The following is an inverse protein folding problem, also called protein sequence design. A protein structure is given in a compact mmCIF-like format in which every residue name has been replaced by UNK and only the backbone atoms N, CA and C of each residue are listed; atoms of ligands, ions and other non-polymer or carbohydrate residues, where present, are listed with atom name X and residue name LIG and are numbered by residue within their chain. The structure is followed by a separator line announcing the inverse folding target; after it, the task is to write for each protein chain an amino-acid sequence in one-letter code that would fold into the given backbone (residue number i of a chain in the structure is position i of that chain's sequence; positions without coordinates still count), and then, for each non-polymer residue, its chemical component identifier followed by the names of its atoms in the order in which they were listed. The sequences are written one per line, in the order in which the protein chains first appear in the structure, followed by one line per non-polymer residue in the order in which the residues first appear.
data_IF_160436933184
#
_entry.id   IF_160436933184
#
_cell.length_a   1.000
_cell.length_b   1.000
_cell.length_c   1.000
_cell.angle_alpha   90.00
_cell.angle_beta   90.00
_cell.angle_gamma   90.00
#
_symmetry.space_group_name_H-M   'P 1'
#
loop_
_entity.id
_entity.type
_entity.pdbx_description
1 polymer ?
#
# COMPACT_ATOMS: atom_id res chain seq x y z
N UNK A 1 -53.71 22.80 75.42
CA UNK A 1 -53.83 21.89 74.27
C UNK A 1 -53.68 22.59 72.83
N UNK A 2 -53.40 23.96 73.31
CA UNK A 2 -53.44 25.35 71.85
C UNK A 2 -52.33 25.12 71.11
N UNK A 3 -51.17 24.96 72.09
CA UNK A 3 -49.55 24.94 71.26
C UNK A 3 -49.44 24.20 70.63
N UNK A 4 -49.96 22.54 70.77
CA UNK A 4 -49.94 21.59 70.08
C UNK A 4 -50.06 21.40 68.31
N UNK A 5 -51.03 22.06 68.47
CA UNK A 5 -52.43 22.00 67.71
C UNK A 5 -51.49 23.24 66.31
N UNK A 6 -51.07 24.53 66.96
CA UNK A 6 -50.34 25.61 66.02
C UNK A 6 -49.08 24.83 65.67
N UNK A 7 -48.36 23.94 66.50
CA UNK A 7 -47.22 23.46 65.87
C UNK A 7 -47.26 22.29 64.74
N UNK A 8 -48.36 21.24 64.92
CA UNK A 8 -48.81 20.71 64.27
C UNK A 8 -49.42 21.40 62.71
N UNK A 9 -50.22 22.87 62.84
CA UNK A 9 -50.17 23.26 61.64
C UNK A 9 -49.10 23.97 60.74
N UNK A 10 -48.45 24.61 61.90
CA UNK A 10 -46.85 24.73 61.08
C UNK A 10 -45.98 23.90 60.09
N UNK A 11 -46.03 22.52 60.99
CA UNK A 11 -45.13 21.75 60.72
C UNK A 11 -45.56 21.07 58.78
N UNK A 12 -47.26 20.96 59.20
CA UNK A 12 -48.09 20.54 58.03
C UNK A 12 -47.74 21.92 56.69
N UNK A 13 -47.72 22.90 57.23
CA UNK A 13 -47.59 23.84 55.88
C UNK A 13 -45.92 23.82 55.80
N UNK A 14 -45.19 23.75 56.28
CA UNK A 14 -43.82 23.43 56.13
C UNK A 14 -43.46 22.74 54.90
N UNK A 15 -44.23 21.28 55.31
CA UNK A 15 -44.18 19.44 54.47
C UNK A 15 -44.98 20.43 53.37
N UNK A 16 -45.67 20.92 53.32
CA UNK A 16 -46.69 21.41 51.72
C UNK A 16 -46.27 22.34 50.83
N UNK A 17 -45.11 23.58 51.62
CA UNK A 17 -44.31 24.00 50.89
C UNK A 17 -43.24 23.34 49.90
N UNK A 18 -42.61 21.62 50.80
CA UNK A 18 -41.38 21.49 50.61
C UNK A 18 -42.18 20.48 49.58
N UNK A 19 -43.23 19.65 49.04
CA UNK A 19 -43.76 18.56 48.67
C UNK A 19 -43.83 19.71 47.12
N UNK A 20 -44.48 21.08 47.17
CA UNK A 20 -44.79 22.03 45.69
C UNK A 20 -43.37 22.00 45.02
N UNK A 21 -42.08 22.11 46.13
CA UNK A 21 -40.71 22.46 45.80
C UNK A 21 -40.23 21.54 44.70
N UNK A 22 -40.43 20.18 45.82
CA UNK A 22 -40.36 19.02 44.44
C UNK A 22 -41.00 18.37 43.53
N UNK A 23 -42.03 18.66 43.22
CA UNK A 23 -43.07 18.69 42.16
C UNK A 23 -42.30 19.53 41.13
N UNK A 24 -42.50 20.36 41.46
CA UNK A 24 -41.92 21.95 40.33
C UNK A 24 -40.27 21.32 40.18
N UNK A 25 -39.59 21.06 40.98
CA UNK A 25 -38.07 20.52 40.46
C UNK A 25 -38.29 19.46 39.76
N UNK A 26 -39.29 18.30 39.57
CA UNK A 26 -39.17 17.09 39.00
C UNK A 26 -40.30 17.33 37.93
N UNK A 27 -40.68 17.96 37.75
CA UNK A 27 -41.45 18.65 36.35
C UNK A 27 -40.62 19.57 35.91
N UNK A 28 -39.47 20.14 36.47
CA UNK A 28 -38.35 20.58 35.45
C UNK A 28 -37.62 19.71 35.15
N UNK A 29 -36.99 18.84 35.44
CA UNK A 29 -35.77 17.68 35.21
C UNK A 29 -36.67 16.39 33.91
N UNK A 30 -38.19 16.53 34.41
CA UNK A 30 -38.60 15.41 33.83
C UNK A 30 -38.83 16.22 32.35
N UNK A 31 -39.33 17.64 32.14
CA UNK A 31 -39.01 18.47 31.25
C UNK A 31 -37.62 18.58 30.45
N UNK A 32 -36.52 19.21 30.99
CA UNK A 32 -34.90 18.64 30.62
C UNK A 32 -35.01 16.93 29.56
N UNK A 33 -35.19 15.99 30.85
CA UNK A 33 -34.98 15.09 30.38
C UNK A 33 -35.90 14.37 28.70
N UNK A 34 -36.75 15.06 28.64
CA UNK A 34 -37.35 14.86 27.34
C UNK A 34 -37.12 15.80 26.20
N UNK A 35 -36.47 16.78 26.38
CA UNK A 35 -35.72 17.79 25.62
C UNK A 35 -34.49 17.48 25.21
N UNK A 36 -33.27 17.13 26.18
CA UNK A 36 -32.75 16.10 25.99
C UNK A 36 -32.24 15.24 25.04
N UNK A 37 -33.42 13.99 24.88
CA UNK A 37 -34.04 12.85 24.79
C UNK A 37 -34.46 13.01 23.00
N UNK A 38 -35.74 14.24 22.74
CA UNK A 38 -35.72 14.91 21.79
C UNK A 38 -34.53 15.04 20.91
N UNK A 39 -33.96 16.12 21.55
CA UNK A 39 -32.50 16.17 21.03
C UNK A 39 -31.75 15.34 20.23
N UNK A 40 -30.68 14.59 21.46
CA UNK A 40 -30.80 13.07 20.68
C UNK A 40 -31.66 12.32 19.51
N UNK A 41 -32.78 12.62 20.14
CA UNK A 41 -33.50 11.78 18.36
C UNK A 41 -33.19 12.84 17.17
N UNK A 42 -33.45 13.85 17.08
CA UNK A 42 -33.20 15.04 15.99
C UNK A 42 -31.31 14.18 15.58
N UNK A 43 -30.57 14.42 16.24
CA UNK A 43 -28.94 14.47 15.86
C UNK A 43 -29.28 12.89 15.49
N UNK A 44 -29.52 11.97 15.44
CA UNK A 44 -29.64 10.74 15.43
C UNK A 44 -30.29 10.88 13.66
N UNK A 45 -31.52 11.60 13.29
CA UNK A 45 -31.76 12.03 12.23
C UNK A 45 -31.10 13.16 11.03
N UNK A 46 -29.90 13.98 11.12
CA UNK A 46 -28.87 14.35 10.59
C UNK A 46 -28.35 13.02 9.85
N UNK A 47 -28.25 13.28 8.43
CA UNK A 47 -27.76 12.26 7.54
C UNK A 47 -26.37 11.96 7.89
N UNK A 48 -26.52 10.75 9.06
CA UNK A 48 -25.65 9.62 8.69
C UNK A 48 -25.24 9.00 6.82
N UNK A 49 -24.18 9.11 6.47
CA UNK A 49 -23.84 8.15 5.08
C UNK A 49 -24.10 6.71 5.39
N UNK A 50 -25.47 6.84 5.24
CA UNK A 50 -25.74 4.92 5.66
C UNK A 50 -25.26 4.56 4.28
N UNK A 51 -24.61 3.44 4.61
CA UNK A 51 -24.11 2.65 3.34
C UNK A 51 -25.39 1.95 2.99
N UNK A 52 -26.23 2.40 1.56
CA UNK A 52 -27.17 1.77 1.41
C UNK A 52 -26.97 0.37 0.43
N UNK A 53 -26.08 -0.02 -0.14
CA UNK A 53 -25.92 -1.05 -0.75
C UNK A 53 -24.20 -2.10 -0.48
N UNK A 54 -23.61 -3.31 -1.03
CA UNK A 54 -22.89 -3.86 -0.72
C UNK A 54 -21.89 -3.33 -1.25
N UNK A 55 -22.10 -2.82 -2.17
CA UNK A 55 -20.89 -2.24 -3.78
C UNK A 55 -20.51 -1.10 -2.62
N UNK A 56 -21.29 -0.45 -2.19
CA UNK A 56 -20.67 0.92 -1.16
C UNK A 56 -20.00 0.36 0.25
N UNK A 57 -20.12 -1.01 0.77
CA UNK A 57 -18.83 -1.27 1.32
C UNK A 57 -17.59 -2.00 0.93
N UNK A 58 -18.07 -2.80 -0.07
CA UNK A 58 -16.77 -2.90 -1.13
C UNK A 58 -16.01 -1.94 -1.67
N UNK A 59 -16.82 -0.63 -2.19
CA UNK A 59 -15.63 0.42 -2.26
C UNK A 59 -14.69 1.03 -1.07
N UNK A 60 -15.52 1.42 -0.61
CA UNK A 60 -14.93 1.86 1.13
C UNK A 60 -13.74 0.57 1.69
N UNK A 61 -14.18 -0.44 1.37
CA UNK A 61 -13.04 -1.64 1.68
C UNK A 61 -12.14 -1.10 0.97
N UNK A 62 -12.14 -1.31 -0.52
CA UNK A 62 -11.33 -0.74 -1.38
C UNK A 62 -10.33 0.40 -1.43
N UNK A 63 -10.85 1.82 -0.62
CA UNK A 63 -10.10 3.23 -0.56
C UNK A 63 -9.46 2.48 0.81
N UNK A 64 -10.35 1.92 1.59
CA UNK A 64 -9.34 1.84 2.87
C UNK A 64 -7.83 0.55 2.58
N UNK A 65 -7.81 0.17 1.61
CA UNK A 65 -6.78 -0.63 1.39
C UNK A 65 -5.59 -0.09 0.08
N UNK A 66 -6.26 0.72 -0.78
CA UNK A 66 -5.74 0.98 -1.55
C UNK A 66 -5.04 2.45 -1.29
N UNK A 67 -5.84 3.45 -1.43
CA UNK A 67 -5.57 4.68 -0.76
C UNK A 67 -5.39 4.86 0.87
N UNK A 68 -5.69 4.63 1.82
CA UNK A 68 -5.17 4.77 2.95
C UNK A 68 -4.04 3.46 3.46
N UNK A 69 -3.89 2.43 2.44
CA UNK A 69 -2.81 1.63 3.17
C UNK A 69 -3.50 0.59 4.27
N UNK A 70 -4.16 0.62 4.35
CA UNK A 70 -4.82 -0.45 5.64
C UNK A 70 -4.61 -1.88 5.40
N UNK A 71 -3.75 -2.40 6.52
CA UNK A 71 -4.05 -3.80 6.81
C UNK A 71 -5.13 -4.50 6.59
N UNK A 72 -5.47 -6.07 5.74
CA UNK A 72 -7.22 -6.31 6.63
C UNK A 72 -7.70 -6.46 7.45
N UNK A 73 -6.84 -7.06 7.97
CA UNK A 73 -7.33 -6.98 9.75
C UNK A 73 -7.57 -6.00 9.95
N UNK A 74 -6.98 -4.39 10.22
CA UNK A 74 -6.81 -3.62 10.56
C UNK A 74 -8.35 -2.73 9.74
N UNK A 75 -8.39 -2.80 8.59
CA UNK A 75 -9.74 -2.77 7.95
C UNK A 75 -10.75 -3.42 8.29
N UNK A 76 -11.44 -4.54 8.52
CA UNK A 76 -12.32 -5.65 9.78
C UNK A 76 -12.60 -4.81 11.09
N UNK A 77 -11.23 -4.56 11.77
CA UNK A 77 -11.97 -3.61 12.88
C UNK A 77 -12.10 -2.21 12.58
N UNK A 78 -12.01 -1.35 11.60
CA UNK A 78 -11.99 -0.26 11.34
C UNK A 78 -13.21 -0.36 11.32
N UNK A 79 -13.58 -1.32 9.83
CA UNK A 79 -15.23 -1.27 10.00
C UNK A 79 -16.35 -1.42 11.25
N UNK A 80 -15.67 -2.72 11.84
CA UNK A 80 -16.75 -2.55 13.07
C UNK A 80 -16.96 -1.57 13.52
N UNK A 81 -15.69 -0.49 14.18
CA UNK A 81 -16.03 0.56 14.88
C UNK A 81 -16.81 1.83 13.72
N UNK A 82 -17.03 1.70 12.83
CA UNK A 82 -17.66 2.53 12.18
C UNK A 82 -19.35 2.00 11.56
N UNK A 83 -19.77 0.62 12.15
CA UNK A 83 -20.79 0.02 11.71
C UNK A 83 -22.09 0.27 12.37
N UNK A 84 -22.07 1.22 13.48
CA UNK A 84 -22.98 1.67 14.10
C UNK A 84 -23.24 3.40 13.22
N UNK A 85 -22.10 4.08 13.15
CA UNK A 85 -21.75 5.11 12.07
C UNK A 85 -22.18 4.90 10.22
N UNK A 86 -22.06 3.76 9.80
CA UNK A 86 -22.09 3.70 8.36
C UNK A 86 -23.86 2.50 8.22
N UNK A 87 -24.73 2.82 8.99
CA UNK A 87 -25.93 1.83 9.30
C UNK A 87 -25.77 -0.07 8.96
N UNK A 88 -24.15 -0.58 9.26
CA UNK A 88 -23.59 -2.22 8.59
C UNK A 88 -23.77 -2.67 9.77
N UNK A 89 -25.36 -3.93 9.73
CA UNK A 89 -25.71 -4.51 10.15
C UNK A 89 -24.84 -5.52 10.75
N UNK A 90 -23.62 -6.08 9.77
CA UNK A 90 -22.80 -7.25 9.40
C UNK A 90 -21.53 -5.98 9.01
N UNK A 91 -20.21 -6.86 9.57
CA UNK A 91 -19.01 -6.08 8.71
C UNK A 91 -18.38 -7.32 8.53
N UNK A 92 -17.38 -7.24 7.17
CA UNK A 92 -17.06 -8.07 6.31
C UNK A 92 -15.39 -8.44 7.57
N UNK A 93 -15.59 -9.75 7.85
CA UNK A 93 -14.03 -10.27 8.24
C UNK A 93 -12.96 -9.91 7.38
N UNK A 94 -11.58 -10.11 7.93
CA UNK A 94 -10.41 -10.14 7.45
C UNK A 94 -10.30 -10.48 6.16
N UNK A 95 -10.62 -12.05 6.18
CA UNK A 95 -11.27 -12.72 4.73
C UNK A 95 -11.79 -12.08 3.46
N UNK A 96 -12.99 -11.94 3.91
CA UNK A 96 -13.71 -10.97 2.81
C UNK A 96 -13.20 -9.70 2.62
N UNK A 97 -12.33 -9.05 3.40
CA UNK A 97 -11.56 -8.04 2.99
C UNK A 97 -10.73 -8.40 1.84
N UNK A 98 -9.99 -9.34 1.92
CA UNK A 98 -8.71 -10.02 1.18
C UNK A 98 -9.80 -10.53 -0.52
N UNK A 99 -10.66 -10.94 -0.09
CA UNK A 99 -11.09 -11.75 -0.97
C UNK A 99 -12.11 -10.42 -2.10
N UNK A 100 -12.33 -9.49 -1.60
CA UNK A 100 -12.38 -8.13 -3.14
C UNK A 100 -11.64 -7.52 -3.07
N UNK A 101 -10.68 -7.73 -2.05
CA UNK A 101 -8.92 -7.01 -3.20
C UNK A 101 -8.53 -7.83 -3.94
N UNK A 102 -8.83 -9.07 -3.96
CA UNK A 102 -8.16 -10.00 -4.69
C UNK A 102 -9.36 -10.12 -6.00
N UNK A 103 -10.51 -10.15 -6.05
CA UNK A 103 -11.13 -10.13 -7.18
C UNK A 103 -11.18 -8.78 -7.73
N UNK A 104 -11.06 -7.13 -7.69
CA UNK A 104 -10.62 -6.46 -8.22
C UNK A 104 -9.15 -6.73 -8.85
N UNK A 105 -8.58 -7.10 -8.15
CA UNK A 105 -6.87 -7.55 -8.77
C UNK A 105 -7.14 -8.18 -10.20
N UNK A 106 -7.62 -9.55 -10.38
CA UNK A 106 -8.67 -10.67 -11.01
C UNK A 106 -9.33 -9.92 -12.27
N UNK A 107 -10.27 -9.07 -11.63
CA UNK A 107 -10.71 -7.93 -12.84
C UNK A 107 -9.97 -7.14 -13.54
N UNK A 108 -9.45 -6.34 -13.01
CA UNK A 108 -8.35 -5.10 -13.73
C UNK A 108 -7.75 -6.18 -14.79
N UNK A 109 -6.62 -7.09 -14.21
CA UNK A 109 -6.21 -7.75 -15.35
C UNK A 109 -6.59 -8.75 -16.27
N UNK A 110 -8.40 -9.14 -16.30
CA UNK A 110 -8.71 -9.24 -16.74
C UNK A 110 -9.58 -8.13 -18.38
N UNK A 111 -9.73 -7.63 -17.79
CA UNK A 111 -9.94 -6.12 -18.41
C UNK A 111 -9.00 -5.10 -19.17
N UNK A 112 -7.85 -5.12 -19.03
CA UNK A 112 -6.67 -4.85 -19.79
C UNK A 112 -6.59 -5.79 -20.63
N UNK A 113 -6.06 -7.19 -20.22
CA UNK A 113 -6.48 -8.32 -21.75
C UNK A 113 -7.62 -7.64 -22.72
N UNK A 114 -8.80 -7.57 -22.25
CA UNK A 114 -9.27 -7.68 -23.51
C UNK A 114 -9.44 -6.19 -23.79
N UNK A 115 -9.30 -5.33 -23.39
CA UNK A 115 -8.87 -3.86 -23.93
C UNK A 115 -8.11 -4.13 -24.88
N UNK A 116 -6.86 -4.88 -24.61
CA UNK A 116 -5.53 -4.78 -25.78
C UNK A 116 -5.96 -5.29 -27.12
N UNK A 117 -6.67 -6.60 -26.19
CA UNK A 117 -7.34 -7.47 -27.89
C UNK A 117 -8.33 -7.33 -28.38
N UNK A 118 -9.08 -6.27 -28.41
CA UNK A 118 -10.09 -5.36 -29.25
C UNK A 118 -9.56 -4.15 -30.15
N UNK A 119 -8.30 -4.35 -29.77
CA UNK A 119 -7.83 -3.01 -30.42
C UNK A 119 -6.81 -3.37 -31.92
N UNK A 120 -8.21 -3.14 -33.00
CA UNK A 120 -7.81 -3.55 -34.29
C UNK A 120 -6.03 -3.87 -34.79
N UNK A 121 -5.23 -4.55 -34.80
CA UNK A 121 -3.80 -4.87 -35.34
C UNK A 121 -2.91 -4.51 -34.29
N UNK A 122 -3.00 -5.16 -33.34
CA UNK A 122 -1.60 -4.86 -32.14
C UNK A 122 -0.69 -6.04 -31.35
N UNK A 123 -0.62 -6.92 -32.29
CA UNK A 123 0.30 -7.84 -31.40
C UNK A 123 2.07 -7.70 -31.32
N UNK A 124 2.04 -6.25 -31.33
CA UNK A 124 4.11 -5.70 -30.92
C UNK A 124 3.69 -4.78 -30.32
N UNK A 125 2.60 -3.78 -29.51
CA UNK A 125 2.75 -3.08 -28.59
C UNK A 125 3.16 -2.40 -27.41
N UNK A 126 3.40 -3.55 -26.91
CA UNK A 126 4.31 -4.03 -25.40
C UNK A 126 5.18 -3.77 -25.29
N UNK A 127 6.05 -3.46 -24.39
CA UNK A 127 6.92 -4.22 -23.40
C UNK A 127 6.45 -4.64 -22.69
N UNK A 128 7.02 -5.96 -21.66
CA UNK A 128 6.53 -6.78 -20.57
C UNK A 128 7.86 -6.65 -19.73
N UNK A 129 7.64 -6.08 -18.65
CA UNK A 129 8.59 -5.79 -17.50
C UNK A 129 8.22 -7.22 -16.32
N UNK A 130 9.53 -7.68 -16.22
CA UNK A 130 9.50 -9.23 -15.48
C UNK A 130 10.79 -8.77 -14.61
N UNK A 131 9.83 -8.79 -13.42
CA UNK A 131 10.42 -9.19 -11.96
C UNK A 131 10.57 -10.25 -10.91
N UNK A 132 11.21 -10.60 -10.26
CA UNK A 132 11.21 -12.02 -9.69
C UNK A 132 11.32 -11.45 -8.27
N UNK A 133 10.31 -10.99 -7.25
CA UNK A 133 10.74 -10.78 -6.08
C UNK A 133 10.45 -11.53 -4.83
N UNK A 134 11.32 -11.56 -4.21
CA UNK A 134 11.33 -12.86 -2.68
C UNK A 134 10.19 -12.38 -2.09
N UNK A 135 8.94 -13.18 -1.98
CA UNK A 135 7.62 -12.99 -1.45
C UNK A 135 8.05 -13.72 0.20
N UNK A 136 6.56 -13.70 0.66
CA UNK A 136 6.64 -14.31 2.15
C UNK A 136 7.15 -15.91 2.99
N UNK A 137 8.26 -15.90 3.39
CA UNK A 137 8.86 -17.95 3.34
C UNK A 137 9.24 -18.02 2.08
N UNK A 138 9.38 -19.36 1.69
CA UNK A 138 10.45 -19.51 0.72
C UNK A 138 9.71 -19.55 -0.59
N UNK A 139 8.04 -19.24 -0.57
CA UNK A 139 8.09 -18.24 -2.21
C UNK A 139 8.90 -17.05 -2.81
N UNK A 140 8.54 -17.28 -4.38
CA UNK A 140 9.49 -16.23 -4.86
C UNK A 140 7.92 -15.90 -6.14
N UNK A 141 7.71 -14.46 -6.08
CA UNK A 141 6.81 -14.10 -6.59
C UNK A 141 7.47 -13.58 -8.02
N UNK A 142 7.37 -14.20 -9.41
CA UNK A 142 7.39 -13.42 -10.49
C UNK A 142 6.08 -12.57 -11.00
N UNK A 143 6.47 -11.61 -11.48
CA UNK A 143 5.20 -10.75 -12.05
C UNK A 143 5.95 -10.02 -13.34
N UNK A 144 4.45 -9.89 -14.02
CA UNK A 144 4.95 -9.55 -15.62
C UNK A 144 3.75 -8.28 -15.56
N UNK A 145 4.47 -7.20 -15.96
CA UNK A 145 3.54 -5.62 -16.18
C UNK A 145 3.66 -5.47 -17.19
N UNK A 146 2.55 -4.91 -18.26
CA UNK A 146 2.51 -4.34 -19.58
C UNK A 146 2.98 -2.83 -19.26
N UNK A 147 3.48 -2.75 -20.59
CA UNK A 147 4.01 -1.01 -20.67
C UNK A 147 3.54 -0.78 -21.96
N UNK A 148 2.88 0.23 -22.49
CA UNK A 148 2.27 0.42 -24.01
C UNK A 148 3.90 1.48 -24.35
N UNK A 149 4.61 0.87 -25.75
CA UNK A 149 5.71 0.87 -25.89
C UNK A 149 5.28 2.73 -26.92
N UNK A 150 3.90 3.27 -27.20
CA UNK A 150 3.85 4.67 -27.58
C UNK A 150 3.34 5.27 -26.28
N UNK A 151 3.22 5.13 -25.25
CA UNK A 151 3.37 6.09 -24.37
C UNK A 151 3.75 7.47 -24.77
N UNK A 152 5.24 7.21 -25.08
CA UNK A 152 5.56 8.42 -25.03
C UNK A 152 5.16 9.44 -25.99
N UNK A 153 4.02 8.63 -27.32
CA UNK A 153 3.68 9.55 -28.45
C UNK A 153 2.08 10.01 -27.46
N UNK A 154 1.62 9.70 -26.66
CA UNK A 154 0.25 10.26 -25.96
C UNK A 154 0.34 10.96 -24.85
N UNK A 155 1.41 10.89 -23.67
CA UNK A 155 1.75 11.36 -22.84
C UNK A 155 3.53 12.13 -22.41
N UNK A 156 3.35 13.53 -22.00
CA UNK A 156 4.34 14.26 -22.02
C UNK A 156 5.39 13.84 -20.85
N UNK A 157 5.15 12.82 -20.12
CA UNK A 157 5.53 12.70 -18.76
C UNK A 157 6.31 10.85 -18.64
N UNK A 158 7.39 10.84 -17.81
CA UNK A 158 7.70 9.72 -18.36
C UNK A 158 6.89 8.08 -17.52
N UNK A 159 6.82 7.00 -18.04
CA UNK A 159 5.44 6.06 -17.24
C UNK A 159 5.71 5.66 -16.33
N UNK A 160 5.06 5.83 -15.33
CA UNK A 160 4.67 5.66 -14.04
C UNK A 160 3.91 3.97 -13.94
N UNK A 161 3.74 3.96 -12.10
CA UNK A 161 2.76 2.46 -11.40
C UNK A 161 1.28 2.85 -12.42
N UNK A 162 0.92 4.47 -12.50
CA UNK A 162 -0.64 4.22 -13.31
C UNK A 162 -0.85 3.89 -15.08
N UNK A 163 0.41 3.92 -15.62
CA UNK A 163 0.19 3.33 -16.94
C UNK A 163 0.83 2.59 -17.49
N UNK A 164 1.27 1.08 -16.34
CA UNK A 164 1.34 -0.03 -16.40
C UNK A 164 0.59 -1.01 -16.10
N UNK A 165 0.54 -2.45 -16.55
CA UNK A 165 -0.66 -2.97 -16.00
C UNK A 165 0.07 -4.37 -15.92
N UNK A 166 -0.65 -5.10 -14.65
CA UNK A 166 -0.53 -6.36 -14.47
C UNK A 166 -1.21 -7.30 -15.54
N UNK A 167 -0.09 -8.18 -16.34
CA UNK A 167 -0.73 -8.98 -17.30
C UNK A 167 -0.69 -10.87 -16.04
N UNK A 168 0.46 -10.71 -15.74
CA UNK A 168 0.40 -12.33 -15.03
C UNK A 168 1.36 -11.91 -13.83
N UNK A 169 0.59 -12.73 -12.69
CA UNK A 169 1.58 -12.80 -11.67
C UNK A 169 1.40 -14.64 -10.73
N UNK A 170 2.80 -15.13 -10.62
CA UNK A 170 3.12 -16.46 -10.65
C UNK A 170 3.61 -16.36 -9.36
N UNK A 171 3.61 -17.30 -7.72
CA UNK A 171 4.49 -17.59 -7.15
C UNK A 171 4.91 -19.21 -6.90
N UNK A 172 6.35 -19.44 -6.82
CA UNK A 172 6.93 -20.86 -7.06
C UNK A 172 7.96 -20.84 -5.81
N UNK A 173 8.64 -21.97 -5.30
CA UNK A 173 9.50 -21.88 -4.38
C UNK A 173 10.80 -21.52 -5.42
N UNK A 174 10.53 -21.88 -6.21
CA UNK A 174 11.71 -21.83 -7.24
C UNK A 174 11.75 -21.40 -8.53
N UNK A 175 12.20 -20.59 -9.60
CA UNK A 175 11.97 -20.45 -10.89
C UNK A 175 13.68 -20.69 -11.75
N UNK A 176 13.26 -21.24 -12.57
CA UNK A 176 14.54 -21.87 -13.66
C UNK A 176 13.56 -21.50 -15.02
N UNK A 177 14.41 -21.24 -15.60
CA UNK A 177 14.40 -20.77 -17.36
C UNK A 177 13.49 -21.34 -17.85
N UNK A 178 13.24 -22.65 -17.67
CA UNK A 178 12.19 -23.68 -18.19
C UNK A 178 10.99 -23.14 -17.85
N UNK A 179 10.48 -23.29 -16.08
CA UNK A 179 9.87 -22.95 -15.41
C UNK A 179 8.63 -21.53 -16.18
N UNK A 180 9.76 -20.50 -16.01
CA UNK A 180 9.55 -19.04 -16.52
C UNK A 180 9.00 -18.94 -18.24
N UNK A 181 9.79 -20.29 -18.92
CA UNK A 181 9.36 -19.84 -20.18
C UNK A 181 7.68 -20.41 -20.15
N UNK A 182 7.73 -21.82 -20.14
CA UNK A 182 6.35 -22.06 -19.63
C UNK A 182 5.56 -20.57 -19.09
N UNK A 183 5.82 -20.27 -18.30
CA UNK A 183 4.74 -19.50 -17.49
C UNK A 183 4.07 -18.22 -18.91
N UNK A 184 5.43 -17.61 -19.17
CA UNK A 184 5.42 -17.25 -20.36
C UNK A 184 4.29 -17.17 -21.51
N UNK A 185 4.84 -18.17 -21.73
CA UNK A 185 3.44 -19.14 -23.00
C UNK A 185 2.49 -19.06 -22.68
N UNK A 186 2.14 -19.69 -21.20
CA UNK A 186 0.78 -19.43 -20.95
C UNK A 186 0.86 -18.36 -20.47
N UNK A 187 0.75 -17.39 -20.10
CA UNK A 187 0.66 -16.33 -20.19
C UNK A 187 0.41 -15.19 -21.25
N UNK A 188 0.93 -15.80 -22.55
CA UNK A 188 0.55 -15.10 -23.80
C UNK A 188 -0.25 -15.50 -24.31
N UNK A 189 -0.62 -16.90 -24.47
CA UNK A 189 -1.80 -18.27 -24.65
C UNK A 189 -3.46 -17.02 -23.79
N UNK A 190 -3.04 -16.93 -22.51
CA UNK A 190 -3.78 -16.43 -21.72
C UNK A 190 -4.91 -15.14 -21.76
N UNK A 191 -3.69 -14.12 -22.06
CA UNK A 191 -3.95 -12.72 -22.53
C UNK A 191 -3.93 -12.33 -23.67
N UNK A 192 -3.53 -13.63 -24.68
CA UNK A 192 -3.57 -12.98 -26.20
C UNK A 192 -2.66 -11.85 -26.68
N UNK A 193 -2.06 -11.28 -25.69
CA UNK A 193 -0.72 -10.11 -25.70
C UNK A 193 0.39 -10.86 -25.78
N UNK A 194 1.20 -10.50 -27.54
CA UNK A 194 2.38 -10.53 -27.61
C UNK A 194 3.55 -9.57 -27.47
N UNK A 195 4.42 -9.58 -26.33
CA UNK A 195 4.85 -8.41 -26.06
C UNK A 195 6.09 -8.10 -27.83
N UNK A 196 6.59 -6.89 -27.31
CA UNK A 196 7.87 -6.71 -28.52
C UNK A 196 8.95 -7.07 -27.83
N UNK A 197 8.93 -6.69 -26.90
CA UNK A 197 9.99 -6.48 -26.17
C UNK A 197 9.89 -7.24 -24.51
N UNK A 198 11.04 -7.54 -23.79
CA UNK A 198 11.02 -7.55 -22.25
C UNK A 198 12.60 -6.70 -22.04
N UNK A 199 11.81 -6.33 -21.10
CA UNK A 199 12.38 -5.57 -19.77
C UNK A 199 12.56 -6.43 -18.42
N UNK A 200 13.76 -6.74 -18.34
CA UNK A 200 14.47 -7.64 -16.60
C UNK A 200 15.50 -7.18 -16.16
N UNK A 201 15.98 -7.73 -15.26
CA UNK A 201 16.66 -7.78 -14.25
C UNK A 201 17.86 -8.26 -15.60
N UNK A 202 19.08 -8.13 -14.18
CA UNK A 202 20.55 -9.16 -14.81
C UNK A 202 20.22 -10.28 -14.59
N UNK A 203 18.98 -11.01 -13.97
CA UNK A 203 18.91 -12.73 -13.88
C UNK A 203 19.24 -13.82 -14.75
N UNK A 204 20.03 -14.66 -14.84
CA UNK A 204 20.31 -15.50 -15.45
C UNK A 204 19.15 -16.65 -15.97
N UNK A 205 18.35 -16.75 -15.14
CA UNK A 205 17.37 -17.62 -15.10
C UNK A 205 16.19 -17.02 -16.01
N UNK A 206 16.19 -15.73 -16.10
CA UNK A 206 15.36 -14.87 -17.14
C UNK A 206 15.76 -14.61 -18.60
N UNK A 207 17.38 -14.79 -18.68
CA UNK A 207 17.83 -14.78 -20.06
C UNK A 207 17.70 -16.04 -21.06
N UNK A 208 17.90 -16.97 -20.09
CA UNK A 208 17.73 -18.68 -20.30
C UNK A 208 16.22 -18.95 -21.28
N UNK A 209 15.10 -18.43 -20.17
CA UNK A 209 13.81 -18.49 -20.40
C UNK A 209 13.55 -18.35 -22.22
N UNK A 210 13.94 -16.63 -21.97
CA UNK A 210 13.94 -15.52 -23.30
C UNK A 210 14.48 -16.56 -24.79
N UNK A 211 15.58 -17.41 -24.17
CA UNK A 211 16.24 -17.94 -25.18
C UNK A 211 15.43 -19.36 -26.15
N UNK A 212 15.29 -20.29 -24.85
CA UNK A 212 13.84 -21.16 -25.21
C UNK A 212 12.94 -20.26 -25.75
N UNK A 213 12.49 -19.57 -25.48
CA UNK A 213 11.34 -19.14 -26.24
C UNK A 213 11.49 -18.62 -27.81
N UNK A 214 12.85 -18.45 -27.86
CA UNK A 214 13.47 -18.06 -29.62
C UNK A 214 13.53 -19.22 -30.15
N UNK A 215 13.93 -20.24 -29.52
CA UNK A 215 14.58 -21.25 -29.86
C UNK A 215 13.01 -22.33 -30.34
N UNK A 216 11.86 -21.69 -29.97
CA UNK A 216 10.43 -22.07 -30.12
C UNK A 216 9.95 -21.43 -31.50
N UNK A 217 10.69 -20.40 -32.09
CA UNK A 217 10.98 -19.78 -33.54
C UNK A 217 9.87 -18.46 -32.82
N UNK A 218 9.60 -17.66 -31.93
CA UNK A 218 9.71 -16.64 -31.49
C UNK A 218 10.88 -15.68 -31.56
N UNK A 219 10.34 -14.67 -31.48
CA UNK A 219 11.72 -13.72 -32.29
C UNK A 219 11.10 -12.25 -31.17
N UNK A 220 11.85 -12.55 -29.58
CA UNK A 220 11.69 -11.52 -28.78
C UNK A 220 12.94 -10.59 -28.55
N UNK A 221 12.85 -9.49 -28.34
CA UNK A 221 13.49 -8.88 -27.63
C UNK A 221 14.00 -8.96 -26.45
N UNK A 222 15.12 -9.13 -25.99
CA UNK A 222 15.25 -8.49 -24.46
C UNK A 222 16.33 -7.22 -24.41
N UNK A 223 15.83 -6.45 -23.50
CA UNK A 223 15.95 -5.25 -22.86
C UNK A 223 16.59 -5.55 -21.39
N UNK A 224 17.74 -5.29 -21.20
CA UNK A 224 18.37 -5.36 -19.61
C UNK A 224 18.24 -3.99 -18.70
N UNK A 225 17.65 -3.85 -17.74
CA UNK A 225 17.86 -2.86 -16.91
C UNK A 225 19.32 -2.06 -16.53
N UNK A 226 19.17 -0.94 -16.83
CA UNK A 226 20.39 -0.19 -16.79
C UNK A 226 21.51 0.05 -15.77
N UNK A 227 20.05 0.24 -14.94
CA UNK A 227 20.44 0.37 -13.29
C UNK A 227 21.33 -0.80 -12.88
N UNK A 228 20.53 -2.38 -12.87
CA UNK A 228 21.32 -3.15 -12.47
C UNK A 228 22.84 -3.64 -13.22
N UNK A 229 22.87 -3.38 -14.66
CA UNK A 229 24.08 -3.34 -15.74
C UNK A 229 25.03 -2.49 -14.89
N UNK A 230 24.67 -1.39 -14.75
CA UNK A 230 25.95 -0.26 -13.76
C UNK A 230 25.74 -0.69 -12.47
N UNK A 231 25.31 -1.29 -11.97
CA UNK A 231 25.61 -1.78 -10.33
C UNK A 231 26.19 -3.15 -10.57
N UNK A 232 26.22 -3.78 -11.60
CA UNK A 232 27.34 -4.58 -11.48
C UNK A 232 28.52 -4.50 -12.05
N UNK A 233 28.24 -3.57 -13.02
CA UNK A 233 30.15 -3.01 -13.34
C UNK A 233 30.48 -2.26 -12.42
N UNK A 234 30.11 -1.75 -11.17
CA UNK A 234 30.52 -1.33 -9.79
C UNK A 234 30.86 -1.99 -9.05
N UNK A 235 30.29 -3.39 -9.08
CA UNK A 235 30.30 -4.84 -8.08
C UNK A 235 31.88 -5.42 -8.91
N UNK A 236 32.14 -5.38 -9.98
CA UNK A 236 33.30 -5.87 -10.78
C UNK A 236 34.43 -5.22 -9.94
N UNK A 237 34.55 -3.93 -10.55
CA UNK A 237 35.59 -2.86 -10.11
C UNK A 237 35.73 -2.83 -8.64
N UNK A 238 34.63 -2.96 -7.63
CA UNK A 238 34.76 -2.56 -6.69
C UNK A 238 34.59 -3.34 -5.12
N UNK A 239 34.55 -4.36 -5.45
CA UNK A 239 34.07 -5.83 -4.73
C UNK A 239 35.42 -6.18 -3.82
N UNK A 240 36.34 -6.17 -4.19
CA UNK A 240 37.43 -6.77 -4.08
C UNK A 240 38.30 -5.57 -3.62
N UNK A 241 37.63 -4.27 -3.86
CA UNK A 241 38.75 -3.05 -3.72
C UNK A 241 39.18 -2.81 -1.96
N UNK A 242 40.03 -2.56 -1.56
CA UNK A 242 40.68 -2.54 0.10
C UNK A 242 39.94 -1.03 0.70
N UNK A 243 40.63 0.17 -0.60
CA UNK A 243 39.84 1.46 0.02
C UNK A 243 38.35 1.18 -0.01
N UNK A 244 37.55 1.09 -0.84
CA UNK A 244 35.87 0.61 -0.93
C UNK A 244 35.55 -0.10 0.43
N UNK A 245 36.14 -1.48 0.57
CA UNK A 245 35.85 -1.60 1.58
C UNK A 245 36.09 -1.34 3.19
N UNK A 246 36.87 -0.59 3.34
CA UNK A 246 37.39 0.48 4.25
C UNK A 246 36.16 2.05 4.52
N UNK A 247 36.29 1.75 3.18
CA UNK A 247 34.90 3.44 3.18
C UNK A 247 33.64 2.74 4.20
N UNK A 248 33.28 1.78 3.09
CA UNK A 248 32.02 1.06 3.46
C UNK A 248 31.72 0.63 4.85
N UNK A 249 32.62 0.10 5.49
CA UNK A 249 32.93 -0.20 6.96
C UNK A 249 33.07 1.27 8.03
N UNK A 250 33.66 2.41 7.25
CA UNK A 250 33.86 3.02 8.40
C UNK A 250 32.21 3.92 8.21
N UNK A 251 31.82 3.84 7.23
CA UNK A 251 30.37 4.31 7.02
C UNK A 251 29.28 3.93 7.76
N UNK A 252 29.35 2.44 7.96
CA UNK A 252 28.76 1.12 8.54
C UNK A 252 28.66 1.69 10.18
N UNK A 253 30.42 1.62 10.83
CA UNK A 253 30.87 2.29 12.31
C UNK A 253 29.55 3.62 12.50
N UNK A 254 30.04 4.47 11.52
CA UNK A 254 29.57 6.01 11.83
C UNK A 254 27.66 6.29 11.78
N UNK A 255 27.66 5.55 11.37
CA UNK A 255 25.68 5.60 11.26
C UNK A 255 25.56 4.82 12.38
N UNK A 256 26.20 3.27 13.21
CA UNK A 256 26.04 3.29 14.19
C UNK A 256 25.86 4.10 15.60
N UNK A 257 27.06 4.87 15.25
CA UNK A 257 27.10 5.88 16.44
C UNK A 257 26.53 6.92 16.28
N UNK A 258 26.04 7.62 15.23
CA UNK A 258 25.30 8.92 14.85
C UNK A 258 24.06 8.64 15.30
N UNK A 259 23.08 7.31 14.50
CA UNK A 259 21.70 7.55 14.31
C UNK A 259 20.78 7.35 15.75
N UNK A 260 21.50 7.23 16.64
CA UNK A 260 20.66 7.23 18.05
C UNK A 260 21.43 8.81 19.10
N UNK A 261 21.83 9.47 18.26
CA UNK A 261 22.61 11.19 18.61
C UNK A 261 21.57 12.13 18.04
N UNK A 262 21.70 13.69 18.24
CA UNK A 262 21.05 14.37 17.90
C UNK A 262 22.12 14.84 16.52
N UNK A 263 23.50 14.51 16.17
CA UNK A 263 23.57 14.21 15.07
C UNK A 263 22.79 13.22 14.22
N UNK A 264 22.26 12.68 13.71
CA UNK A 264 20.92 11.52 13.41
C UNK A 264 21.17 12.07 11.64
N UNK A 265 20.85 13.33 11.36
CA UNK A 265 20.86 14.21 9.85
C UNK A 265 22.00 14.52 9.36
N UNK A 266 23.38 13.79 10.14
CA UNK A 266 24.84 13.68 9.38
C UNK A 266 24.70 12.37 8.78
N UNK A 267 23.71 11.23 9.62
CA UNK A 267 24.71 9.78 9.24
C UNK A 267 24.40 9.46 7.89
N UNK A 268 25.41 8.66 7.66
CA UNK A 268 25.71 7.89 6.33
C UNK A 268 24.27 7.52 5.78
N UNK A 269 23.42 7.53 4.09
CA UNK A 269 22.55 6.98 3.97
C UNK A 269 22.52 5.62 3.71
N UNK A 270 21.44 4.98 4.32
CA UNK A 270 21.10 3.10 4.51
C UNK A 270 21.46 2.53 3.40
N UNK A 271 23.10 2.08 3.29
CA UNK A 271 23.46 1.30 2.36
C UNK A 271 23.08 -0.29 2.45
N UNK A 272 22.00 -1.14 1.98
CA UNK A 272 21.51 -1.97 1.82
C UNK A 272 22.73 -3.34 1.35
N UNK A 273 22.95 -4.34 1.53
CA UNK A 273 23.76 -5.37 1.58
C UNK A 273 23.95 -5.65 -0.14
N UNK A 274 22.58 -5.98 -0.66
CA UNK A 274 22.51 -6.50 -1.63
C UNK A 274 22.68 -5.09 -2.63
N UNK A 275 21.85 -4.21 -2.47
CA UNK A 275 21.54 -3.07 -3.43
C UNK A 275 22.67 -1.81 -3.49
N UNK A 276 23.88 -2.17 -2.59
CA UNK A 276 24.71 -1.13 -2.37
C UNK A 276 25.23 -1.01 -3.22
N UNK A 277 25.21 -1.06 -4.28
CA UNK A 277 25.76 -0.76 -6.03
C UNK A 277 25.02 0.09 -6.70
N UNK A 278 23.49 -0.18 -6.42
CA UNK A 278 22.93 0.55 -6.87
C UNK A 278 22.35 2.07 -6.56
N UNK A 279 22.79 1.85 -5.59
CA UNK A 279 22.44 3.49 -5.01
C UNK A 279 23.85 4.01 -4.05
N UNK A 280 25.23 3.69 -4.96
CA UNK A 280 26.10 4.11 -4.49
C UNK A 280 26.45 5.88 -4.61
N UNK A 281 25.78 6.39 -5.86
CA UNK A 281 25.76 7.79 -5.77
C UNK A 281 25.25 8.54 -4.56
N UNK A 282 24.54 8.26 -3.78
CA UNK A 282 23.68 8.82 -2.47
C UNK A 282 24.96 8.55 -1.50
N UNK A 283 25.65 7.56 -1.67
CA UNK A 283 26.69 7.75 -0.54
C UNK A 283 28.08 8.48 -0.97
N UNK A 284 28.16 8.54 -2.40
CA UNK A 284 29.01 9.59 -2.42
C UNK A 284 29.08 10.57 -2.80
N UNK A 285 27.68 11.08 -3.10
CA UNK A 285 27.33 12.37 -2.84
C UNK A 285 27.09 13.19 -1.46
N UNK A 286 26.27 12.06 -0.30
CA UNK A 286 26.38 12.50 1.49
C UNK A 286 28.44 12.71 1.62
N UNK A 287 28.81 11.42 1.20
CA UNK A 287 30.41 11.99 1.75
C UNK A 287 31.21 13.01 1.38
N UNK A 288 30.54 13.60 0.20
CA UNK A 288 31.25 14.65 -0.77
C UNK A 288 30.82 15.73 -0.10
N UNK A 289 29.44 15.90 0.30
CA UNK A 289 28.74 17.26 1.09
C UNK A 289 29.40 17.10 2.40
N UNK A 290 29.70 16.14 3.14
CA UNK A 290 30.09 15.81 4.48
C UNK A 290 32.22 16.82 4.28
N UNK A 291 32.51 16.26 3.35
CA UNK A 291 33.93 16.28 2.67
C UNK A 291 33.98 18.42 2.39
N UNK A 292 32.89 18.75 2.08
CA UNK A 292 33.17 20.40 1.97
C UNK A 292 32.51 21.16 2.86
N UNK A 293 32.24 20.25 4.32
CA UNK A 293 31.47 20.98 5.34
C UNK A 293 32.69 20.77 6.12
N UNK A 294 33.49 19.59 6.54
CA UNK A 294 34.48 19.52 7.11
C UNK A 294 35.92 20.70 6.54
N UNK A 295 36.29 21.23 7.69
CA UNK A 295 37.25 22.29 7.76
C UNK A 295 38.15 21.22 6.57
N UNK A 296 38.68 22.78 5.89
CA UNK A 296 40.21 22.04 4.97
C UNK A 296 41.35 21.59 6.45
N UNK A 297 41.82 20.88 6.65
CA UNK A 297 43.43 20.64 7.58
C UNK A 297 43.97 21.05 6.49
N UNK A 298 44.48 22.53 7.90
CA UNK A 298 45.24 23.61 7.50
C UNK A 298 46.50 23.11 7.96
#
# INVERSE_FOLDING_TARGET
MEKKAIDRATKVRAIRKEIRRLKKERDKFKGEAKAAKAELAKQGKQAVACIQNKVDVVFLVLCLFLSARIGFRAIARVLAVLAPYLGLLKTPCPQTVSNYVSRLSIAKMQTFVQSLGNAAGGAMQTVWLIDISIGLGSGKILSVLALNLRHHEQNEYAPGLADVQCVATAVEESWNGETIAEFFTQSICQSGIFPAAFLKDGGTDLEKAIRLLNEQGTSLECIDDLSHMVANLFKHEYAEDPLFNTFITACGQVSKKLKQTILACLAPPKVSTKARFMNLHRLVEWADKLLKHAAKPG
#
